data_IF_573637902153
#
_entry.id   IF_573637902153
#
_cell.length_a   1.000
_cell.length_b   1.000
_cell.length_c   1.000
_cell.angle_alpha   90.00
_cell.angle_beta   90.00
_cell.angle_gamma   90.00
#
_symmetry.space_group_name_H-M   'P 1'
#
loop_
_entity.id
_entity.type
_entity.pdbx_description
1 polymer ?
#
# COMPACT_ATOMS: atom_id res chain seq x y z
N UNK A 1 -12.13 -29.29 -29.35
CA UNK A 1 -12.21 -29.88 -27.41
C UNK A 1 -12.94 -28.61 -27.01
N UNK A 2 -13.64 -29.30 -26.14
CA UNK A 2 -14.98 -28.99 -25.33
C UNK A 2 -14.44 -28.44 -23.87
N UNK A 3 -14.43 -27.20 -23.60
CA UNK A 3 -14.04 -26.94 -22.21
C UNK A 3 -15.80 -26.86 -21.43
N UNK A 4 -15.79 -27.46 -20.63
CA UNK A 4 -16.95 -28.11 -19.68
C UNK A 4 -17.13 -26.94 -18.93
N UNK A 5 -18.70 -26.88 -18.51
CA UNK A 5 -19.12 -25.93 -17.43
C UNK A 5 -18.48 -26.09 -16.02
N UNK A 6 -18.13 -24.99 -15.28
CA UNK A 6 -17.72 -24.88 -13.69
C UNK A 6 -19.29 -23.79 -12.90
N UNK A 7 -20.25 -24.33 -12.56
CA UNK A 7 -20.79 -24.15 -11.42
C UNK A 7 -20.38 -22.73 -11.02
N UNK A 8 -22.11 -22.37 -11.50
CA UNK A 8 -23.46 -20.93 -10.93
C UNK A 8 -22.78 -20.94 -9.00
N UNK A 9 -22.47 -19.62 -9.07
CA UNK A 9 -22.22 -18.82 -7.89
C UNK A 9 -23.74 -18.67 -7.21
N UNK A 10 -24.41 -19.25 -6.32
CA UNK A 10 -25.86 -18.64 -5.43
C UNK A 10 -25.97 -17.63 -5.43
N UNK A 11 -26.80 -16.95 -6.00
CA UNK A 11 -27.30 -15.49 -5.07
C UNK A 11 -28.39 -16.45 -3.67
N UNK A 12 -26.91 -15.61 -2.64
CA UNK A 12 -27.89 -14.69 -2.00
C UNK A 12 -26.70 -13.97 -0.35
N UNK A 13 -26.14 -13.12 0.01
CA UNK A 13 -25.83 -12.54 0.57
C UNK A 13 -27.13 -11.29 0.91
N UNK A 14 -28.31 -11.80 1.84
CA UNK A 14 -29.23 -11.30 2.51
C UNK A 14 -28.67 -11.16 4.20
N UNK A 15 -28.54 -10.17 4.51
CA UNK A 15 -28.79 -10.26 5.90
C UNK A 15 -26.94 -9.74 6.16
N UNK A 16 -26.32 -8.77 6.61
CA UNK A 16 -25.36 -8.31 7.25
C UNK A 16 -26.04 -7.36 8.24
N UNK A 17 -26.90 -7.45 10.01
CA UNK A 17 -26.97 -6.58 10.26
C UNK A 17 -26.00 -5.71 10.52
N UNK A 18 -26.25 -4.31 10.89
CA UNK A 18 -25.40 -3.06 11.10
C UNK A 18 -25.10 -3.69 12.89
N UNK A 19 -24.15 -3.92 13.21
CA UNK A 19 -23.66 -3.96 14.73
C UNK A 19 -22.90 -2.79 14.77
N UNK A 20 -23.58 -1.51 15.71
CA UNK A 20 -23.09 -0.48 15.97
C UNK A 20 -21.67 -0.37 16.82
N UNK A 21 -21.72 -1.20 17.67
CA UNK A 21 -20.78 -1.58 18.86
C UNK A 21 -19.33 -2.35 18.68
N UNK A 22 -18.86 -1.70 17.74
CA UNK A 22 -17.12 -1.94 17.28
C UNK A 22 -16.25 -1.21 18.74
N UNK A 23 -16.16 -1.99 19.71
CA UNK A 23 -14.88 -1.50 20.37
C UNK A 23 -14.25 -0.06 20.62
N UNK A 24 -14.37 0.60 21.41
CA UNK A 24 -13.87 1.84 21.42
C UNK A 24 -12.36 2.17 21.79
N UNK A 25 -11.74 2.34 20.51
CA UNK A 25 -10.53 2.96 20.32
C UNK A 25 -10.54 4.40 20.67
N UNK A 26 -9.86 4.32 22.54
CA UNK A 26 -9.57 5.50 22.87
C UNK A 26 -8.36 6.24 22.27
N UNK A 27 -9.11 7.41 21.43
CA UNK A 27 -7.89 8.60 21.29
C UNK A 27 -7.01 9.27 21.80
N UNK A 28 -6.33 8.12 22.25
CA UNK A 28 -4.96 9.51 23.02
C UNK A 28 -4.88 10.65 22.37
N UNK A 29 -5.10 11.71 23.01
CA UNK A 29 -4.99 12.81 22.77
C UNK A 29 -3.40 13.08 21.91
N UNK A 30 -3.24 13.35 20.82
CA UNK A 30 -2.24 13.56 20.25
C UNK A 30 -2.04 15.37 20.74
N UNK A 31 -0.77 15.09 21.00
CA UNK A 31 0.14 16.71 21.65
C UNK A 31 0.40 17.47 20.10
N UNK A 32 -0.37 18.59 20.17
CA UNK A 32 0.29 19.55 19.28
C UNK A 32 1.82 19.75 18.97
N UNK A 33 2.32 19.40 17.88
CA UNK A 33 3.81 19.91 17.20
C UNK A 33 3.57 20.28 16.22
N UNK A 34 4.23 21.50 16.26
CA UNK A 34 4.55 22.29 15.30
C UNK A 34 4.16 22.32 13.52
N UNK A 35 4.18 23.11 12.84
CA UNK A 35 3.94 23.41 11.59
C UNK A 35 5.36 23.10 10.82
N UNK A 36 5.86 21.52 10.71
CA UNK A 36 6.02 20.36 9.68
C UNK A 36 5.07 19.96 8.66
N UNK A 37 5.67 20.22 7.61
CA UNK A 37 5.39 20.15 6.22
C UNK A 37 4.77 18.34 6.56
N UNK A 38 3.67 17.97 6.09
CA UNK A 38 3.14 16.98 6.06
C UNK A 38 4.48 16.00 5.95
N UNK A 39 4.92 14.62 6.22
CA UNK A 39 5.90 13.64 5.60
C UNK A 39 5.43 12.93 4.55
N UNK A 40 4.50 13.42 4.40
CA UNK A 40 3.66 12.23 3.27
C UNK A 40 3.68 13.14 1.51
N UNK A 41 3.39 14.39 2.31
CA UNK A 41 3.55 15.63 1.34
C UNK A 41 5.01 15.77 1.13
N UNK A 42 5.54 16.36 1.70
CA UNK A 42 7.40 16.49 1.21
C UNK A 42 7.66 15.24 0.74
N UNK A 43 7.59 14.40 1.21
CA UNK A 43 8.52 12.74 0.34
C UNK A 43 7.79 12.79 -1.28
N UNK A 44 6.30 13.00 -1.43
CA UNK A 44 6.01 13.32 -2.57
C UNK A 44 6.55 14.04 -3.51
N UNK A 45 6.60 15.91 -2.70
CA UNK A 45 6.98 16.86 -3.48
C UNK A 45 8.68 16.49 -3.39
N UNK A 46 9.31 15.81 -2.93
CA UNK A 46 11.22 15.32 -3.30
C UNK A 46 11.04 14.25 -4.36
N UNK A 47 10.14 13.29 -4.13
CA UNK A 47 10.00 12.17 -5.46
C UNK A 47 9.79 13.16 -7.07
N UNK A 48 8.68 14.23 -6.74
CA UNK A 48 8.31 15.00 -8.00
C UNK A 48 9.41 15.09 -8.31
N UNK A 49 10.14 16.09 -7.38
CA UNK A 49 11.07 17.08 -7.89
C UNK A 49 12.58 16.18 -8.26
N UNK A 50 12.51 14.91 -8.22
CA UNK A 50 13.73 13.81 -8.76
C UNK A 50 14.83 14.16 -7.25
N UNK A 51 14.40 14.65 -6.33
CA UNK A 51 15.25 14.37 -5.25
C UNK A 51 15.20 13.14 -4.37
N UNK A 52 15.33 11.69 -4.99
CA UNK A 52 15.21 10.49 -4.18
C UNK A 52 15.64 10.43 -3.46
N UNK A 53 16.90 10.48 -2.71
CA UNK A 53 17.43 10.58 -1.25
C UNK A 53 17.45 10.99 -0.75
N UNK A 54 16.42 11.61 -1.04
CA UNK A 54 15.48 13.28 0.27
C UNK A 54 14.45 12.39 0.62
N UNK A 55 13.87 12.13 -0.47
CA UNK A 55 12.84 11.35 -0.18
C UNK A 55 12.59 10.03 0.63
N UNK A 56 13.47 9.18 0.20
CA UNK A 56 13.72 8.19 0.70
C UNK A 56 14.28 8.24 2.44
N UNK A 57 14.88 9.62 2.84
CA UNK A 57 15.31 9.60 4.16
C UNK A 57 13.87 10.35 4.75
N UNK A 58 13.11 10.73 4.33
CA UNK A 58 11.56 11.28 4.61
C UNK A 58 10.77 10.64 5.53
N UNK A 59 11.23 9.22 4.33
CA UNK A 59 9.70 7.76 4.48
C UNK A 59 10.18 6.98 5.40
N UNK A 60 12.04 7.11 5.56
CA UNK A 60 12.51 6.03 6.11
C UNK A 60 12.24 6.88 7.94
N UNK A 61 12.12 8.36 7.93
CA UNK A 61 12.10 8.62 9.35
C UNK A 61 10.20 8.34 9.42
N UNK A 62 9.33 8.34 8.50
CA UNK A 62 7.89 8.11 8.96
C UNK A 62 7.75 7.02 9.36
N UNK A 63 8.61 5.76 8.68
CA UNK A 63 8.26 4.40 8.35
C UNK A 63 9.35 3.90 10.48
N UNK A 64 9.79 4.85 10.65
CA UNK A 64 10.66 4.86 12.20
C UNK A 64 9.37 5.16 12.88
N UNK A 65 8.31 5.96 12.66
CA UNK A 65 7.43 6.37 12.97
C UNK A 65 6.41 6.00 13.88
N UNK A 66 5.84 5.22 12.71
CA UNK A 66 4.98 4.39 12.55
C UNK A 66 4.92 2.59 12.71
N UNK A 67 5.63 2.37 12.56
CA UNK A 67 5.85 0.92 12.30
C UNK A 67 6.83 0.68 13.93
N UNK A 68 6.61 -0.93 13.94
CA UNK A 68 7.47 -1.38 15.00
C UNK A 68 8.95 -1.90 14.69
N UNK A 69 9.21 -1.58 14.04
CA UNK A 69 10.78 -1.61 13.01
C UNK A 69 11.11 -0.80 12.62
N UNK A 70 13.00 -1.28 12.91
CA UNK A 70 14.01 0.36 12.11
C UNK A 70 13.79 0.11 10.79
N UNK A 71 13.76 1.05 9.93
CA UNK A 71 13.92 1.08 8.81
C UNK A 71 15.98 1.00 8.22
N UNK A 72 16.38 0.19 7.54
CA UNK A 72 17.72 -0.07 7.63
C UNK A 72 18.14 1.07 6.09
N UNK A 73 17.37 0.18 5.04
CA UNK A 73 16.90 1.04 3.52
C UNK A 73 15.63 1.23 3.32
N UNK A 74 15.26 2.31 2.36
CA UNK A 74 14.27 2.63 1.79
C UNK A 74 14.37 2.46 0.39
N UNK A 75 14.03 2.37 -0.40
CA UNK A 75 14.27 2.27 -2.23
C UNK A 75 12.71 2.74 -2.98
N UNK A 76 12.84 4.31 -3.60
CA UNK A 76 11.18 4.09 -4.11
C UNK A 76 11.25 3.51 -5.59
N UNK A 77 10.23 3.03 -6.25
CA UNK A 77 9.90 2.32 -7.37
C UNK A 77 9.86 3.94 -8.20
N UNK A 78 10.41 3.57 -9.76
CA UNK A 78 10.41 4.24 -10.23
C UNK A 78 9.47 3.57 -11.52
N UNK A 79 8.25 2.92 -11.23
CA UNK A 79 7.82 2.14 -12.78
C UNK A 79 6.52 2.77 -12.88
N UNK A 80 6.03 2.59 -14.36
CA UNK A 80 4.79 3.13 -15.02
C UNK A 80 3.63 2.68 -14.37
N UNK A 81 3.79 2.09 -13.26
CA UNK A 81 2.57 2.08 -12.51
C UNK A 81 2.10 2.44 -11.74
N UNK A 82 2.74 3.41 -11.05
CA UNK A 82 1.98 4.07 -9.96
C UNK A 82 1.81 5.34 -10.31
N UNK A 83 0.15 4.67 -10.70
CA UNK A 83 -0.48 5.81 -10.57
C UNK A 83 -0.61 6.78 -9.43
N UNK A 84 -0.09 8.05 -9.03
CA UNK A 84 -0.59 9.46 -7.84
C UNK A 84 0.06 8.87 -6.82
N UNK A 85 0.90 7.72 -6.66
CA UNK A 85 1.26 7.00 -5.76
C UNK A 85 2.80 7.03 -5.31
N UNK A 86 3.12 7.18 -4.53
CA UNK A 86 4.85 7.16 -4.24
C UNK A 86 4.82 5.46 -3.35
N UNK A 87 5.28 4.87 -4.03
CA UNK A 87 5.67 3.50 -3.58
C UNK A 87 6.65 2.81 -3.66
N UNK A 88 7.78 1.68 -2.88
CA UNK A 88 8.77 1.21 -3.32
C UNK A 88 9.10 0.21 -1.62
N UNK A 89 10.28 -0.06 -1.62
CA UNK A 89 10.82 -1.14 -0.60
C UNK A 89 11.40 -0.72 0.60
N UNK A 90 11.35 -1.12 1.49
CA UNK A 90 11.68 -0.91 2.95
C UNK A 90 12.67 -2.73 3.63
N UNK A 91 13.81 -2.35 3.37
CA UNK A 91 14.66 -3.89 4.19
C UNK A 91 14.84 -2.68 5.93
N UNK A 92 14.50 -3.91 7.09
CA UNK A 92 14.37 -3.63 8.08
C UNK A 92 16.07 -3.90 8.68
N UNK A 93 16.30 -3.19 9.84
CA UNK A 93 17.54 -3.53 10.36
C UNK A 93 17.80 -5.16 10.62
N UNK A 94 16.41 -5.77 10.94
CA UNK A 94 16.37 -7.37 10.97
C UNK A 94 16.47 -8.10 10.06
N UNK A 95 16.50 -7.70 9.07
CA UNK A 95 16.55 -8.28 7.55
C UNK A 95 15.22 -8.61 6.89
N UNK A 96 13.69 -8.54 7.88
CA UNK A 96 12.71 -8.83 7.15
C UNK A 96 12.80 -7.23 6.13
N UNK A 97 11.76 -7.55 4.97
CA UNK A 97 11.54 -6.81 3.70
C UNK A 97 10.16 -6.40 3.41
N UNK A 98 9.50 -5.11 3.69
CA UNK A 98 8.34 -4.52 2.99
C UNK A 98 8.40 -3.96 1.74
N UNK A 99 6.98 -3.83 1.22
CA UNK A 99 5.93 -2.81 0.19
C UNK A 99 5.67 -1.55 1.09
N UNK A 100 5.72 -0.78 1.07
CA UNK A 100 5.25 0.16 1.24
C UNK A 100 4.16 1.27 0.07
N UNK A 101 3.13 1.54 0.21
CA UNK A 101 3.08 2.41 -0.60
C UNK A 101 1.36 3.87 0.03
N UNK A 102 1.22 4.74 -0.39
CA UNK A 102 1.01 5.87 -0.07
C UNK A 102 0.84 7.05 -1.10
N UNK A 103 -0.96 7.27 -1.15
CA UNK A 103 -0.91 8.86 -1.95
C UNK A 103 -1.74 9.55 -0.81
N UNK A 104 -1.54 11.16 -1.78
CA UNK A 104 -2.31 11.87 -0.93
C UNK A 104 -3.35 12.81 -1.40
N UNK A 105 -4.40 12.47 -1.50
CA UNK A 105 -5.62 12.55 -1.91
C UNK A 105 -5.96 14.18 -0.92
N UNK A 106 -6.91 15.14 -1.81
CA UNK A 106 -7.48 16.45 -1.34
C UNK A 106 -8.10 16.20 -0.07
N UNK A 107 -8.97 15.62 -0.27
CA UNK A 107 -9.92 15.01 1.40
C UNK A 107 -9.46 13.48 2.08
N UNK A 108 -8.35 14.08 2.40
CA UNK A 108 -7.64 13.41 3.77
C UNK A 108 -8.40 12.76 4.64
N UNK A 109 -9.79 13.28 4.84
CA UNK A 109 -10.43 12.97 6.15
C UNK A 109 -11.47 11.38 5.81
N UNK A 110 -11.94 11.19 4.37
CA UNK A 110 -12.73 10.28 3.81
C UNK A 110 -12.09 9.42 3.54
N UNK A 111 -10.26 8.87 3.42
CA UNK A 111 -9.96 7.82 3.09
C UNK A 111 -10.10 6.35 3.93
N UNK A 112 -10.61 6.32 5.08
CA UNK A 112 -10.83 5.45 5.88
C UNK A 112 -11.43 4.43 5.00
N UNK A 113 -12.06 5.12 3.75
CA UNK A 113 -12.38 3.64 2.85
C UNK A 113 -11.65 2.41 2.46
N UNK A 114 -10.73 2.51 2.48
CA UNK A 114 -10.03 1.20 1.35
C UNK A 114 -9.90 0.15 2.41
N UNK A 115 -9.26 0.47 3.48
CA UNK A 115 -9.29 -0.39 4.70
C UNK A 115 -10.38 -0.90 5.04
N UNK A 116 -11.67 -0.49 5.06
CA UNK A 116 -12.87 -1.62 5.24
C UNK A 116 -13.01 -2.56 4.03
N UNK A 117 -12.79 -2.24 2.79
CA UNK A 117 -12.88 -2.86 1.52
C UNK A 117 -12.23 -4.49 1.45
N UNK A 118 -10.60 -4.59 1.73
CA UNK A 118 -9.52 -5.50 2.57
C UNK A 118 -10.04 -6.29 3.49
N UNK A 119 -10.87 -5.86 4.65
CA UNK A 119 -11.77 -6.67 5.56
C UNK A 119 -12.73 -7.41 5.53
N UNK A 120 -13.36 -6.78 3.97
CA UNK A 120 -14.91 -7.56 3.86
C UNK A 120 -14.33 -8.51 3.14
N UNK A 121 -13.18 -8.64 1.76
CA UNK A 121 -12.90 -9.33 1.22
C UNK A 121 -12.60 -10.87 1.70
N UNK A 122 -11.39 -10.48 3.10
CA UNK A 122 -10.87 -11.42 3.60
C UNK A 122 -11.87 -12.30 4.58
N UNK A 123 -12.90 -11.50 4.96
CA UNK A 123 -13.73 -12.01 5.75
C UNK A 123 -14.82 -12.88 4.84
N UNK A 124 -14.95 -12.59 3.58
CA UNK A 124 -15.53 -13.49 2.27
C UNK A 124 -14.54 -14.62 2.19
N UNK A 125 -13.43 -14.82 2.12
CA UNK A 125 -12.39 -16.09 2.23
C UNK A 125 -11.92 -15.70 0.95
N UNK A 126 -11.27 -14.70 0.52
CA UNK A 126 -10.63 -14.34 -0.70
C UNK A 126 -9.76 -13.91 -0.14
N UNK A 127 -8.49 -14.83 -1.04
CA UNK A 127 -7.04 -14.39 -0.75
C UNK A 127 -6.41 -13.12 -0.91
N UNK A 128 -6.42 -12.04 0.05
CA UNK A 128 -6.04 -10.56 -0.15
C UNK A 128 -5.12 -10.16 0.85
N UNK A 129 -3.86 -9.56 0.22
CA UNK A 129 -3.31 -8.76 1.14
C UNK A 129 -3.33 -7.84 1.80
N UNK A 130 -3.07 -8.19 3.28
CA UNK A 130 -3.24 -7.05 4.02
C UNK A 130 -2.22 -6.48 4.69
N UNK A 131 -1.92 -5.10 5.26
CA UNK A 131 -0.97 -4.27 5.34
C UNK A 131 -0.42 -5.06 6.95
N UNK A 132 0.70 -5.09 6.72
CA UNK A 132 1.26 -5.11 8.55
C UNK A 132 1.47 -4.03 9.18
N UNK A 133 1.25 -2.96 8.79
CA UNK A 133 1.57 -1.57 9.74
C UNK A 133 0.24 -0.60 8.53
N UNK A 134 -0.28 0.13 8.85
CA UNK A 134 -1.29 0.92 8.25
C UNK A 134 -1.72 2.12 9.04
N UNK A 135 -1.26 3.12 8.59
CA UNK A 135 -1.36 4.77 9.27
C UNK A 135 -2.46 5.11 8.13
N UNK A 136 -3.55 5.95 9.06
CA UNK A 136 -4.18 6.62 8.81
C UNK A 136 -4.44 8.37 8.67
N UNK A 137 -3.24 8.82 10.00
CA UNK A 137 -3.13 9.82 10.39
C UNK A 137 -3.02 10.62 9.43
N UNK A 138 -3.46 11.85 9.21
CA UNK A 138 -3.25 13.41 8.26
C UNK A 138 -1.56 13.18 8.11
N UNK A 139 -1.17 13.43 7.31
CA UNK A 139 -0.07 14.07 6.46
C UNK A 139 1.30 12.38 6.76
N UNK A 140 0.25 11.08 7.34
CA UNK A 140 1.06 10.15 8.05
C UNK A 140 0.80 8.77 7.60
N UNK A 141 0.09 9.21 6.17
CA UNK A 141 -1.13 7.66 5.24
C UNK A 141 0.25 7.34 4.76
N UNK A 142 0.33 5.87 5.38
CA UNK A 142 1.07 4.71 4.83
C UNK A 142 0.65 3.68 5.19
N UNK A 143 1.00 2.84 3.90
CA UNK A 143 0.72 1.31 3.92
C UNK A 143 1.55 0.72 3.88
N UNK A 144 2.06 -0.52 4.76
CA UNK A 144 3.14 -1.42 4.76
C UNK A 144 2.53 -2.91 4.57
N UNK A 145 3.37 -3.72 3.82
CA UNK A 145 2.89 -5.21 3.33
C UNK A 145 4.11 -5.59 3.73
N UNK A 146 4.07 -7.26 3.53
CA UNK A 146 5.21 -7.42 3.36
C UNK A 146 5.28 -8.22 2.42
N UNK A 147 6.89 -8.06 1.96
CA UNK A 147 7.14 -7.62 0.65
C UNK A 147 6.93 -9.54 -0.34
N UNK A 148 6.57 -9.38 -1.36
CA UNK A 148 6.03 -10.56 -1.93
C UNK A 148 7.01 -10.41 -3.33
N UNK A 149 8.17 -11.75 -3.37
CA UNK A 149 8.91 -11.85 -5.09
C UNK A 149 8.41 -12.44 -6.30
N UNK A 150 7.23 -12.66 -6.10
CA UNK A 150 6.18 -13.29 -6.99
C UNK A 150 6.48 -12.03 -8.12
N UNK A 151 6.52 -12.18 -9.27
CA UNK A 151 6.19 -11.19 -10.49
C UNK A 151 5.04 -10.83 -10.84
N UNK A 152 4.48 -9.77 -10.89
CA UNK A 152 3.36 -9.09 -11.10
C UNK A 152 2.40 -9.62 -12.23
N UNK A 153 1.49 -9.51 -12.56
CA UNK A 153 0.84 -10.46 -13.62
C UNK A 153 0.83 -9.21 -14.93
N UNK A 154 1.50 -7.41 -14.62
CA UNK A 154 1.76 -6.93 -15.56
C UNK A 154 2.93 -7.06 -16.09
N UNK A 155 4.09 -7.36 -14.88
CA UNK A 155 5.48 -7.70 -15.90
C UNK A 155 5.47 -8.99 -16.56
N UNK A 156 4.76 -9.92 -16.40
CA UNK A 156 4.66 -11.22 -17.09
C UNK A 156 4.25 -10.56 -18.86
N UNK A 157 2.50 -9.59 -18.16
CA UNK A 157 2.38 -9.68 -19.53
C UNK A 157 3.61 -8.68 -20.68
N UNK A 158 3.79 -7.98 -20.08
CA UNK A 158 5.04 -7.05 -20.69
C UNK A 158 5.73 -8.35 -21.39
N UNK A 159 6.74 -8.82 -20.63
CA UNK A 159 7.59 -9.67 -21.17
C UNK A 159 7.07 -10.56 -22.29
N UNK A 160 5.49 -11.13 -22.30
CA UNK A 160 5.31 -11.82 -22.99
C UNK A 160 4.76 -10.53 -24.98
N UNK A 161 4.55 -9.00 -24.27
CA UNK A 161 4.73 -8.42 -25.41
C UNK A 161 5.68 -7.96 -26.70
N UNK A 162 7.12 -7.92 -25.61
CA UNK A 162 7.85 -7.96 -25.50
C UNK A 162 8.58 -9.03 -26.59
N UNK A 163 8.10 -9.94 -25.86
CA UNK A 163 8.80 -11.49 -27.02
C UNK A 163 7.92 -11.21 -28.40
N UNK A 164 6.80 -11.14 -28.12
CA UNK A 164 6.07 -11.51 -29.24
C UNK A 164 6.02 -10.04 -30.48
N UNK A 165 6.30 -9.40 -29.99
CA UNK A 165 7.54 -8.39 -30.96
C UNK A 165 8.94 -8.22 -31.67
N UNK A 166 9.66 -9.47 -30.84
CA UNK A 166 10.67 -9.55 -31.61
C UNK A 166 11.53 -8.57 -31.01
N UNK A 167 11.20 -8.03 -29.74
CA UNK A 167 12.05 -7.24 -28.47
C UNK A 167 12.83 -7.70 -27.64
N UNK A 168 13.10 -9.25 -28.09
CA UNK A 168 13.55 -9.95 -26.85
C UNK A 168 14.65 -11.22 -27.19
N UNK A 169 15.98 -10.62 -27.04
CA UNK A 169 17.21 -11.91 -27.11
C UNK A 169 18.28 -10.58 -27.45
N UNK A 170 19.38 -10.81 -26.51
CA UNK A 170 20.79 -9.76 -26.38
C UNK A 170 20.83 -9.00 -27.43
#
# INVERSE_FOLDING_TARGET
>A
MRYQSFHRVPAAIAGIAHDPEACPMTATAATTSSAAQAPTALARDLTRAGRIAEAEAVIAGLVAEVADFTPARVTINRDGYSLNSVNGFVEAADGRSFFFKFHQEEDEAETVGEYYRAELLAGAGFPVDRPVVASGAVGRQILIYARRDQPRLADLARAVEAEARGIGGP
#
